data_IF_803007278257
#
_entry.id   IF_803007278257
#
_cell.length_a   1.000
_cell.length_b   1.000
_cell.length_c   1.000
_cell.angle_alpha   90.00
_cell.angle_beta   90.00
_cell.angle_gamma   90.00
#
_symmetry.space_group_name_H-M   'P 1'
#
loop_
_entity.id
_entity.type
_entity.pdbx_description
1 polymer ?
#
# COMPACT_ATOMS: atom_id res chain seq x y z
N UNK A 1 8.88 -22.52 7.09
CA UNK A 1 8.10 -22.21 8.33
C UNK A 1 6.97 -23.50 7.65
N UNK A 2 6.79 -23.90 8.62
CA UNK A 2 4.97 -24.61 8.61
C UNK A 2 3.93 -24.07 8.95
N UNK A 3 3.14 -23.94 7.50
CA UNK A 3 2.29 -22.81 7.92
C UNK A 3 0.62 -23.63 8.50
N UNK A 4 0.04 -22.99 9.59
CA UNK A 4 -0.54 -24.52 9.89
C UNK A 4 -1.87 -24.16 8.74
N UNK A 5 -2.88 -25.34 9.01
CA UNK A 5 -4.06 -25.40 8.08
C UNK A 5 -4.83 -23.92 7.85
N UNK A 6 -5.35 -23.15 8.77
CA UNK A 6 -6.18 -21.97 8.89
C UNK A 6 -5.05 -21.04 8.14
N UNK A 7 -3.96 -21.02 8.12
CA UNK A 7 -2.80 -20.11 7.10
C UNK A 7 -3.03 -20.14 5.99
N UNK A 8 -2.90 -21.58 5.90
CA UNK A 8 -3.03 -21.92 4.45
C UNK A 8 -3.93 -21.77 3.47
N UNK A 9 -5.53 -21.97 3.92
CA UNK A 9 -6.42 -21.00 3.58
C UNK A 9 -6.65 -19.80 3.78
N UNK A 10 -6.06 -18.66 4.46
CA UNK A 10 -6.02 -17.43 4.50
C UNK A 10 -5.11 -16.78 3.08
N UNK A 11 -4.15 -17.46 3.37
CA UNK A 11 -3.03 -17.27 1.68
C UNK A 11 -3.51 -17.70 0.81
N UNK A 12 -4.26 -19.08 0.57
CA UNK A 12 -5.02 -19.33 -0.52
C UNK A 12 -6.06 -18.01 -0.52
N UNK A 13 -6.69 -17.82 0.13
CA UNK A 13 -7.43 -16.61 -0.32
C UNK A 13 -6.79 -16.01 -0.49
N UNK A 14 -5.33 -15.03 -0.12
CA UNK A 14 -5.30 -13.80 -0.86
C UNK A 14 -4.52 -13.84 -1.86
N UNK A 15 -4.46 -14.76 -2.31
CA UNK A 15 -4.09 -15.54 -3.92
C UNK A 15 -4.74 -15.50 -4.79
N UNK A 16 -6.22 -15.59 -4.42
CA UNK A 16 -7.54 -15.60 -4.74
C UNK A 16 -7.52 -14.33 -5.02
N UNK A 17 -7.31 -12.98 -4.00
CA UNK A 17 -7.91 -11.60 -4.05
C UNK A 17 -7.02 -11.10 -5.05
N UNK A 18 -5.77 -11.25 -4.70
CA UNK A 18 -4.42 -10.88 -5.18
C UNK A 18 -4.79 -10.71 -6.86
N UNK A 19 -4.76 -11.51 -7.56
CA UNK A 19 -5.12 -11.46 -9.13
C UNK A 19 -6.06 -12.58 -9.95
N UNK A 20 -6.89 -12.15 -10.19
CA UNK A 20 -7.97 -12.57 -10.79
C UNK A 20 -8.11 -12.80 -12.24
N UNK A 21 -6.52 -12.11 -13.04
CA UNK A 21 -6.41 -11.71 -14.41
C UNK A 21 -5.35 -12.65 -14.68
N UNK A 22 -4.27 -13.13 -13.93
CA UNK A 22 -2.85 -13.88 -14.29
C UNK A 22 -2.82 -15.39 -15.06
N UNK A 23 -4.31 -15.69 -14.93
CA UNK A 23 -4.99 -16.80 -15.38
C UNK A 23 -6.06 -16.92 -16.14
N UNK A 24 -6.48 -16.97 -17.55
CA UNK A 24 -7.73 -16.88 -18.28
C UNK A 24 -8.55 -18.75 -17.72
N UNK A 25 -8.03 -19.38 -17.38
CA UNK A 25 -8.49 -20.72 -16.63
C UNK A 25 -8.77 -20.61 -15.16
N UNK A 26 -8.39 -19.53 -14.48
CA UNK A 26 -8.48 -19.56 -12.73
C UNK A 26 -9.98 -19.71 -12.57
N UNK A 27 -10.51 -19.89 -11.54
CA UNK A 27 -12.12 -19.74 -11.39
C UNK A 27 -11.76 -18.59 -11.15
N UNK A 28 -13.06 -17.32 -11.54
CA UNK A 28 -13.39 -15.87 -11.13
C UNK A 28 -13.67 -16.24 -9.55
N UNK A 29 -12.71 -15.85 -8.63
CA UNK A 29 -13.08 -15.56 -7.05
C UNK A 29 -14.93 -14.46 -7.31
N UNK A 30 -15.72 -15.21 -6.92
CA UNK A 30 -16.65 -14.31 -6.56
C UNK A 30 -17.07 -13.31 -5.37
N UNK A 31 -16.10 -12.38 -6.01
CA UNK A 31 -15.74 -10.70 -5.50
C UNK A 31 -16.83 -10.79 -4.54
N UNK A 32 -18.27 -11.38 -4.72
CA UNK A 32 -19.62 -11.41 -3.27
C UNK A 32 -18.84 -11.88 -2.66
N UNK A 33 -17.73 -12.61 -2.16
CA UNK A 33 -17.13 -13.19 -0.84
C UNK A 33 -16.61 -12.18 0.23
N UNK A 34 -16.34 -11.19 -0.20
CA UNK A 34 -15.40 -9.89 0.65
C UNK A 34 -16.76 -8.77 0.55
N UNK A 35 -17.50 -8.72 1.78
CA UNK A 35 -17.97 -7.59 1.93
C UNK A 35 -17.50 -6.45 2.79
N UNK A 36 -16.61 -5.79 2.00
CA UNK A 36 -16.06 -4.73 2.25
C UNK A 36 -16.94 -3.88 3.16
N UNK A 37 -17.06 -3.30 4.49
CA UNK A 37 -17.38 -2.91 5.19
C UNK A 37 -17.40 -1.08 4.57
N UNK A 38 -18.50 -0.39 3.59
CA UNK A 38 -18.16 0.42 2.92
C UNK A 38 -17.54 1.90 4.44
N UNK A 39 -18.14 1.96 5.50
CA UNK A 39 -17.89 2.25 6.91
C UNK A 39 -16.45 2.55 7.17
N UNK A 40 -15.45 1.18 6.33
CA UNK A 40 -14.05 1.35 6.76
C UNK A 40 -13.09 1.67 5.34
N UNK A 41 -14.20 2.27 4.87
CA UNK A 41 -13.95 2.87 3.01
C UNK A 41 -13.24 4.39 3.64
N UNK A 42 -11.77 4.41 3.47
CA UNK A 42 -11.33 5.84 3.28
C UNK A 42 -12.01 6.49 1.87
N UNK A 43 -12.42 7.58 1.50
CA UNK A 43 -13.05 8.15 0.66
C UNK A 43 -12.23 8.89 -0.22
N UNK A 44 -11.06 9.67 0.43
CA UNK A 44 -10.21 10.10 -0.49
C UNK A 44 -8.70 10.05 -0.36
N UNK A 45 -7.73 10.54 -1.36
CA UNK A 45 -6.27 10.33 -1.11
C UNK A 45 -5.69 11.26 0.50
N UNK A 46 -6.07 11.98 0.52
CA UNK A 46 -5.69 12.97 1.89
C UNK A 46 -6.28 11.88 3.21
N UNK A 47 -7.04 10.68 3.01
CA UNK A 47 -7.78 10.65 4.67
C UNK A 47 -6.94 9.50 4.21
N UNK A 48 -6.60 9.07 3.14
CA UNK A 48 -5.64 7.36 3.46
C UNK A 48 -4.09 7.77 3.45
N UNK A 49 -3.59 8.99 3.37
CA UNK A 49 -2.24 9.28 3.05
C UNK A 49 -2.36 9.83 5.17
N UNK A 50 -3.25 10.32 5.33
CA UNK A 50 -3.07 10.82 6.83
C UNK A 50 -3.48 9.37 7.95
N UNK A 51 -4.03 8.57 7.49
CA UNK A 51 -4.64 7.42 7.84
C UNK A 51 -3.29 6.48 7.93
N UNK A 52 -2.33 6.28 6.86
CA UNK A 52 -1.41 5.73 6.79
C UNK A 52 -0.03 6.05 7.26
N UNK A 53 0.63 7.73 6.91
CA UNK A 53 1.28 7.92 7.37
C UNK A 53 0.47 9.55 7.97
N UNK A 54 0.40 9.48 9.43
CA UNK A 54 -0.05 10.52 10.07
C UNK A 54 0.76 11.63 10.65
N UNK A 55 0.28 12.82 10.46
CA UNK A 55 1.06 14.29 10.18
C UNK A 55 2.27 13.88 11.33
N UNK A 56 2.04 13.56 12.49
CA UNK A 56 2.69 13.83 13.70
C UNK A 56 3.84 12.35 13.15
N UNK A 57 3.75 11.72 12.32
CA UNK A 57 5.31 10.46 12.21
C UNK A 57 5.61 11.53 10.87
N UNK A 58 5.46 12.50 10.00
CA UNK A 58 5.35 12.94 8.95
C UNK A 58 6.57 14.12 9.25
N UNK A 59 6.09 14.70 10.65
CA UNK A 59 6.54 16.26 10.67
C UNK A 59 7.85 15.54 11.85
N UNK A 60 8.47 14.38 12.36
CA UNK A 60 9.67 14.08 12.81
C UNK A 60 9.82 12.65 12.27
N UNK A 61 9.90 12.34 11.01
CA UNK A 61 10.43 10.90 10.52
C UNK A 61 11.19 10.61 10.95
N UNK A 62 12.17 10.64 11.31
CA UNK A 62 13.62 10.16 12.13
C UNK A 62 13.41 9.43 13.32
N UNK A 63 12.49 10.47 14.07
CA UNK A 63 12.24 9.84 15.57
C UNK A 63 11.18 8.36 15.44
N UNK A 64 10.48 8.93 14.07
CA UNK A 64 8.92 7.95 13.70
C UNK A 64 9.42 6.57 13.06
N UNK A 65 10.80 6.79 13.01
CA UNK A 65 11.24 5.69 11.77
C UNK A 65 10.78 4.11 11.82
N UNK A 66 10.08 3.80 12.54
CA UNK A 66 9.33 2.14 12.90
C UNK A 66 8.33 2.30 12.44
N UNK A 67 7.43 3.17 12.69
CA UNK A 67 5.90 3.50 11.99
C UNK A 67 5.95 3.75 10.92
N UNK A 68 6.83 4.21 10.13
CA UNK A 68 7.12 5.05 8.68
C UNK A 68 7.38 3.42 8.02
N UNK A 69 8.13 2.77 8.57
CA UNK A 69 8.69 1.69 7.75
C UNK A 69 7.45 0.56 7.63
N UNK A 70 6.73 0.53 8.67
CA UNK A 70 5.89 -0.27 8.99
C UNK A 70 4.61 0.37 7.76
N UNK A 71 4.43 1.12 7.46
CA UNK A 71 3.74 2.04 6.56
C UNK A 71 3.67 1.41 5.26
N UNK A 72 2.35 1.57 4.30
CA UNK A 72 2.53 1.49 2.72
C UNK A 72 0.99 1.75 2.14
N UNK A 73 1.03 2.19 1.08
CA UNK A 73 -0.31 2.66 0.45
C UNK A 73 0.27 1.88 -0.58
N UNK A 74 -0.82 0.84 -1.43
CA UNK A 74 -0.99 0.05 -2.12
C UNK A 74 -1.43 0.51 -3.35
N UNK A 75 -0.60 1.20 -4.73
CA UNK A 75 -1.31 1.63 -5.71
C UNK A 75 -1.52 0.70 -7.17
N UNK A 76 -2.63 1.08 -7.48
CA UNK A 76 -2.78 -0.23 -8.93
C UNK A 76 -1.52 -0.03 -10.18
N UNK A 77 -1.42 1.17 -10.50
CA UNK A 77 -0.44 1.87 -11.37
C UNK A 77 0.59 2.44 -10.72
N UNK A 78 1.62 2.48 -11.32
CA UNK A 78 3.15 3.23 -11.51
C UNK A 78 2.62 4.58 -10.85
N UNK A 79 1.80 5.12 -12.28
CA UNK A 79 1.58 6.89 -12.07
C UNK A 79 0.73 7.15 -10.84
N UNK A 80 0.48 6.08 -10.45
CA UNK A 80 -0.49 6.63 -8.84
C UNK A 80 0.33 6.23 -7.78
N UNK A 81 1.38 5.68 -7.80
CA UNK A 81 2.52 5.34 -6.52
C UNK A 81 3.20 6.77 -6.99
N UNK A 82 3.80 7.23 -7.87
CA UNK A 82 4.41 8.42 -7.88
C UNK A 82 3.48 9.59 -7.38
N UNK A 83 2.01 9.93 -8.01
CA UNK A 83 1.46 11.28 -7.45
C UNK A 83 1.53 10.80 -5.80
N UNK A 84 0.82 9.65 -5.29
CA UNK A 84 1.02 9.62 -3.41
C UNK A 84 2.52 9.77 -3.19
N UNK A 85 3.16 9.23 -3.70
CA UNK A 85 4.23 9.63 -3.33
C UNK A 85 5.05 11.16 -2.93
N UNK A 86 4.85 11.28 -4.04
CA UNK A 86 5.06 12.82 -4.29
C UNK A 86 4.37 14.28 -3.13
N UNK A 87 2.79 13.68 -3.11
CA UNK A 87 2.02 13.97 -1.78
C UNK A 87 2.91 13.74 -0.83
N UNK A 88 2.99 12.69 -0.28
CA UNK A 88 3.39 12.24 1.27
C UNK A 88 4.71 13.02 1.12
N UNK A 89 5.42 12.71 0.17
CA UNK A 89 7.04 14.00 0.23
C UNK A 89 6.86 15.60 0.73
N UNK A 90 5.76 16.29 0.11
CA UNK A 90 5.51 17.48 0.40
C UNK A 90 5.19 17.76 1.72
N UNK A 91 4.86 16.88 2.58
CA UNK A 91 3.93 16.68 3.76
C UNK A 91 5.14 16.98 4.51
N UNK A 92 6.29 16.44 4.24
CA UNK A 92 7.74 15.96 5.09
C UNK A 92 8.46 17.41 5.33
N UNK A 93 8.75 18.18 6.44
CA UNK A 93 9.40 19.02 6.33
C UNK A 93 10.57 19.18 6.24
N UNK A 94 11.19 19.47 5.74
CA UNK A 94 12.47 20.01 4.72
C UNK A 94 12.67 20.31 2.96
N UNK A 95 13.82 20.63 2.67
CA UNK A 95 13.96 20.57 1.49
C UNK A 95 13.95 19.39 0.80
N UNK A 96 13.49 18.93 -0.70
CA UNK A 96 13.54 17.45 -1.54
C UNK A 96 15.26 17.45 -2.03
N UNK A 97 16.00 16.57 -1.89
CA UNK A 97 16.78 16.28 -2.22
C UNK A 97 16.71 15.28 -3.57
N UNK A 98 16.98 15.52 -4.74
CA UNK A 98 17.06 14.65 -5.91
C UNK A 98 18.07 14.00 -6.28
N UNK A 99 18.95 12.27 -5.84
CA UNK A 99 19.41 11.55 -5.96
C UNK A 99 19.68 11.15 -7.55
N UNK A 100 20.94 11.35 -8.53
CA UNK A 100 20.82 10.46 -10.01
C UNK A 100 21.43 9.38 -10.20
N UNK A 101 20.70 8.65 -10.67
CA UNK A 101 21.67 6.93 -11.03
C UNK A 101 22.62 7.23 -11.47
N UNK A 102 23.82 6.41 -11.70
CA UNK A 102 25.06 6.03 -12.48
C UNK A 102 24.94 4.94 -13.29
N UNK A 103 23.51 4.51 -13.63
CA UNK A 103 23.44 3.54 -14.82
C UNK A 103 23.92 4.11 -16.25
N UNK A 104 24.52 3.71 -16.89
CA UNK A 104 25.15 4.06 -18.30
C UNK A 104 23.80 4.14 -19.15
N UNK A 105 24.02 5.52 -19.48
CA UNK A 105 23.24 5.55 -20.76
C UNK A 105 23.67 4.12 -22.19
#
# INVERSE_FOLDING_TARGET
>A
MRVDADELDFVKFLDELGNPYLDPNTPKVDLHKVLLDESQMLQTPEELIDFCFPPHVLDNPLAHSKELLESAILCPTNQNTFTMNDEILELIPGEPQTFISLDKQ
#
